data_IF_560390825245
#
_entry.id   IF_560390825245
#
_cell.length_a   1.000
_cell.length_b   1.000
_cell.length_c   1.000
_cell.angle_alpha   90.00
_cell.angle_beta   90.00
_cell.angle_gamma   90.00
#
_symmetry.space_group_name_H-M   'P 1'
#
loop_
_entity.id
_entity.type
_entity.pdbx_description
1 polymer ?
#
# COMPACT_ATOMS: atom_id res chain seq x y z
N UNK A 1 -22.73 -20.99 22.46
CA UNK A 1 -21.76 -22.09 22.51
C UNK A 1 -20.45 -21.27 21.52
N UNK A 2 -19.26 -21.74 22.55
CA UNK A 2 -17.90 -21.17 21.76
C UNK A 2 -17.38 -22.52 20.98
N UNK A 3 -16.76 -22.63 20.17
CA UNK A 3 -16.19 -23.49 19.55
C UNK A 3 -14.78 -23.43 18.79
N UNK A 4 -14.53 -21.96 19.06
CA UNK A 4 -13.16 -21.37 18.04
C UNK A 4 -12.15 -20.92 18.89
N UNK A 5 -11.66 -21.64 20.23
CA UNK A 5 -10.56 -21.11 21.49
C UNK A 5 -9.18 -21.64 21.15
N UNK A 6 -9.25 -23.11 20.25
CA UNK A 6 -8.25 -23.96 20.16
C UNK A 6 -7.24 -23.89 18.87
N UNK A 7 -7.16 -23.46 18.10
CA UNK A 7 -5.92 -24.12 17.43
C UNK A 7 -4.57 -22.57 17.02
N UNK A 8 -3.81 -22.18 17.70
CA UNK A 8 -2.45 -22.88 17.74
C UNK A 8 -2.17 -21.54 16.61
N UNK A 9 -1.47 -20.58 17.20
CA UNK A 9 -0.72 -19.50 17.05
C UNK A 9 1.10 -19.38 16.91
N UNK A 10 1.21 -20.32 17.73
CA UNK A 10 2.37 -20.43 17.85
C UNK A 10 3.25 -21.50 17.19
N UNK A 11 3.01 -22.09 15.71
CA UNK A 11 3.45 -22.76 14.80
C UNK A 11 4.14 -21.94 14.31
N UNK A 12 4.35 -21.15 14.02
CA UNK A 12 5.06 -20.36 12.61
C UNK A 12 6.08 -19.50 13.00
N UNK A 13 6.61 -19.46 14.16
CA UNK A 13 7.64 -18.48 14.59
C UNK A 13 9.22 -19.54 14.26
N UNK A 14 9.08 -20.38 14.74
CA UNK A 14 10.59 -21.28 14.81
C UNK A 14 11.16 -21.83 13.53
N UNK A 15 10.64 -21.54 12.15
CA UNK A 15 11.64 -22.16 10.89
C UNK A 15 12.61 -21.13 11.00
N UNK A 16 12.83 -20.16 11.60
CA UNK A 16 14.03 -19.02 11.56
C UNK A 16 15.25 -19.32 12.43
N UNK A 17 15.37 -20.33 13.21
CA UNK A 17 16.34 -20.46 14.18
C UNK A 17 16.86 -21.75 14.10
N UNK A 18 17.43 -22.47 13.43
CA UNK A 18 18.24 -23.43 13.04
C UNK A 18 18.68 -23.80 11.70
N UNK A 19 19.52 -22.56 11.57
CA UNK A 19 21.23 -23.00 10.78
C UNK A 19 21.77 -21.40 10.98
N UNK A 20 22.52 -21.33 11.83
CA UNK A 20 23.73 -20.86 12.34
C UNK A 20 24.43 -21.62 13.19
N UNK A 21 25.14 -22.40 12.75
CA UNK A 21 26.30 -22.81 12.84
C UNK A 21 27.49 -22.50 12.44
N UNK A 22 28.37 -22.12 13.10
CA UNK A 22 29.47 -20.75 12.87
C UNK A 22 30.98 -21.73 12.46
N UNK A 23 31.78 -21.01 11.93
CA UNK A 23 32.56 -19.82 10.82
C UNK A 23 33.15 -20.36 9.77
N UNK A 24 33.51 -19.29 9.17
CA UNK A 24 34.92 -19.56 8.54
C UNK A 24 35.25 -18.26 7.35
N UNK A 25 36.09 -17.64 7.91
CA UNK A 25 37.16 -16.66 7.19
C UNK A 25 38.55 -17.35 6.74
N UNK A 26 38.88 -16.83 5.34
CA UNK A 26 39.97 -16.52 5.43
C UNK A 26 40.13 -14.36 4.67
N UNK A 27 41.30 -13.93 5.53
CA UNK A 27 41.54 -12.91 4.29
C UNK A 27 42.47 -13.11 3.03
N UNK A 28 42.28 -12.40 1.91
CA UNK A 28 43.85 -11.70 1.79
C UNK A 28 43.68 -10.21 0.55
N UNK A 29 43.92 -10.02 0.30
CA UNK A 29 44.87 -8.94 -0.63
C UNK A 29 44.26 -7.73 -1.31
N UNK A 30 44.97 -6.93 -1.02
CA UNK A 30 45.39 -5.20 -1.52
C UNK A 30 45.57 -5.18 -2.82
N UNK A 31 45.36 -4.24 -3.96
CA UNK A 31 45.77 -4.19 -5.06
C UNK A 31 45.60 -3.05 -4.77
N UNK A 32 46.22 -1.65 -5.31
CA UNK A 32 46.07 -0.06 -5.73
C UNK A 32 47.07 -0.05 -6.42
N UNK A 33 45.90 0.73 -7.62
CA UNK A 33 46.64 1.41 -8.95
C UNK A 33 45.58 2.53 -9.50
N UNK A 34 45.57 4.01 -9.37
CA UNK A 34 44.93 4.68 -10.11
C UNK A 34 46.04 5.29 -10.63
N UNK A 35 45.88 6.53 -11.91
CA UNK A 35 44.37 7.01 -12.18
C UNK A 35 44.56 7.12 -13.72
N UNK A 36 43.12 7.52 -14.48
CA UNK A 36 43.13 8.90 -14.63
C UNK A 36 41.97 9.79 -15.75
N UNK A 37 41.52 10.96 -15.80
CA UNK A 37 40.29 11.20 -15.35
C UNK A 37 39.71 11.07 -17.31
N UNK A 38 38.35 11.23 -16.94
CA UNK A 38 37.67 11.55 -18.24
C UNK A 38 36.52 12.51 -17.15
N UNK A 39 36.59 13.42 -17.02
CA UNK A 39 35.72 14.23 -16.39
C UNK A 39 34.41 14.74 -17.00
N UNK A 40 33.48 13.76 -17.57
CA UNK A 40 32.46 13.88 -17.51
C UNK A 40 31.45 13.93 -16.53
N UNK A 41 31.15 15.38 -16.40
CA UNK A 41 29.97 16.00 -15.08
C UNK A 41 28.51 15.09 -15.81
N UNK A 42 29.18 14.09 -15.45
CA UNK A 42 27.67 13.25 -15.14
C UNK A 42 27.02 13.83 -13.97
N UNK A 43 26.00 14.77 -13.95
CA UNK A 43 25.19 15.16 -12.99
C UNK A 43 24.71 14.11 -12.39
N UNK A 44 25.48 13.16 -11.29
CA UNK A 44 25.47 12.73 -10.33
C UNK A 44 23.51 12.57 -9.47
N UNK A 45 22.57 11.50 -10.65
CA UNK A 45 21.84 11.78 -9.67
C UNK A 45 21.40 10.51 -8.80
N UNK A 46 21.92 11.25 -7.60
CA UNK A 46 21.56 11.07 -6.45
C UNK A 46 20.63 10.27 -6.51
N UNK A 47 20.85 8.72 -6.37
CA UNK A 47 19.58 7.70 -5.94
C UNK A 47 18.36 8.87 -4.76
N UNK A 48 17.69 8.78 -5.22
CA UNK A 48 16.66 9.03 -4.35
C UNK A 48 16.11 8.05 -3.79
N UNK A 49 15.96 7.00 -4.24
CA UNK A 49 15.26 5.46 -4.11
C UNK A 49 14.50 5.59 -2.56
N UNK A 50 15.99 5.85 -1.70
CA UNK A 50 15.77 5.16 -0.18
C UNK A 50 14.93 6.92 0.87
N UNK A 51 15.05 7.84 0.18
CA UNK A 51 14.46 8.84 0.79
C UNK A 51 12.75 8.63 0.39
N UNK A 52 12.69 8.89 -1.15
CA UNK A 52 11.51 8.65 -1.66
C UNK A 52 10.35 7.63 -1.41
N UNK A 53 10.97 6.64 -1.12
CA UNK A 53 10.87 5.05 -0.49
C UNK A 53 9.76 5.58 0.64
N UNK A 54 10.81 6.29 1.70
CA UNK A 54 10.63 6.58 2.81
C UNK A 54 9.54 7.31 3.07
N UNK A 55 10.00 8.69 2.17
CA UNK A 55 8.37 9.89 2.03
C UNK A 55 7.31 9.34 1.61
N UNK A 56 6.76 8.13 0.54
CA UNK A 56 6.17 6.86 0.68
C UNK A 56 5.11 6.66 1.02
N UNK A 57 6.21 6.10 1.99
CA UNK A 57 5.62 4.94 3.78
C UNK A 57 4.65 5.87 4.62
N UNK A 58 5.57 7.15 4.68
CA UNK A 58 5.27 8.33 5.84
C UNK A 58 3.70 8.61 4.77
N UNK A 59 3.54 8.62 3.93
CA UNK A 59 2.65 9.26 3.39
C UNK A 59 1.01 8.23 3.25
N UNK A 60 1.71 6.93 3.02
CA UNK A 60 0.67 6.01 3.12
C UNK A 60 0.01 6.15 4.52
N UNK A 61 1.36 5.47 5.11
CA UNK A 61 0.65 5.59 6.88
C UNK A 61 -0.18 6.67 7.42
N UNK A 62 0.04 8.18 7.05
CA UNK A 62 -0.95 9.01 6.94
C UNK A 62 -2.24 8.78 6.53
N UNK A 63 -2.06 8.37 4.98
CA UNK A 63 -3.41 8.29 4.52
C UNK A 63 -4.41 6.97 4.78
N UNK A 64 -3.78 6.18 5.36
CA UNK A 64 -4.18 5.30 6.14
C UNK A 64 -5.19 5.37 7.43
N UNK A 65 -4.22 6.19 8.31
CA UNK A 65 -4.82 7.35 9.46
C UNK A 65 -6.11 7.96 9.20
N UNK A 66 -5.77 9.13 8.01
CA UNK A 66 -6.84 9.68 7.62
C UNK A 66 -8.05 8.75 7.02
N UNK A 67 -8.08 8.07 5.92
CA UNK A 67 -8.96 7.22 6.24
C UNK A 67 -10.00 6.58 7.33
N UNK A 68 -9.49 5.97 8.42
CA UNK A 68 -9.75 5.74 9.72
C UNK A 68 -10.38 6.69 10.25
N UNK A 69 -10.01 7.79 10.24
CA UNK A 69 -10.44 8.99 11.06
C UNK A 69 -11.78 9.50 9.82
N UNK A 70 -11.73 9.64 8.80
CA UNK A 70 -12.68 9.66 8.14
C UNK A 70 -13.91 8.72 8.17
N UNK A 71 -13.46 7.76 8.34
CA UNK A 71 -14.96 6.49 8.75
C UNK A 71 -15.53 6.96 10.05
N UNK A 72 -14.74 6.86 10.94
CA UNK A 72 -14.83 7.47 12.29
C UNK A 72 -15.86 8.87 12.38
N UNK A 73 -15.45 9.42 11.80
CA UNK A 73 -15.91 10.85 11.88
C UNK A 73 -17.41 10.57 11.16
N UNK A 74 -17.63 10.37 10.11
CA UNK A 74 -18.72 9.93 9.04
C UNK A 74 -19.73 9.33 10.01
N UNK A 75 -19.15 8.12 10.91
CA UNK A 75 -20.13 7.01 11.47
C UNK A 75 -20.65 7.92 13.04
N UNK A 76 -19.76 8.55 13.76
CA UNK A 76 -19.63 9.41 14.72
C UNK A 76 -20.92 10.56 14.58
N UNK A 77 -21.31 11.27 13.21
CA UNK A 77 -22.09 12.57 13.15
C UNK A 77 -23.73 11.76 12.88
N UNK A 78 -23.87 10.30 12.97
CA UNK A 78 -25.38 10.05 12.75
C UNK A 78 -25.34 9.35 14.19
N UNK A 79 -27.02 10.31 14.54
CA UNK A 79 -27.25 9.38 16.02
C UNK A 79 -27.65 7.86 16.28
N UNK A 80 -28.14 7.54 17.54
CA UNK A 80 -28.20 6.04 17.55
C UNK A 80 -29.35 5.54 16.45
N UNK A 81 -30.10 6.17 16.38
CA UNK A 81 -31.55 5.57 15.06
C UNK A 81 -30.59 5.70 13.98
N UNK A 82 -29.99 6.51 13.27
CA UNK A 82 -29.30 6.60 11.77
C UNK A 82 -28.13 5.45 12.03
N UNK A 83 -27.59 4.83 13.10
CA UNK A 83 -26.40 3.93 13.12
C UNK A 83 -27.38 3.02 13.02
N UNK A 84 -28.96 2.51 13.26
CA UNK A 84 -29.36 1.58 13.37
C UNK A 84 -29.96 0.77 11.72
N UNK A 85 -29.80 1.92 11.38
CA UNK A 85 -30.03 1.74 9.56
C UNK A 85 -29.19 1.28 8.88
N UNK A 86 -28.74 0.59 8.52
CA UNK A 86 -27.13 0.06 7.85
C UNK A 86 -27.60 0.53 6.36
N UNK A 87 -28.33 1.11 5.60
CA UNK A 87 -28.54 1.53 4.23
C UNK A 87 -27.81 2.98 4.49
N UNK A 88 -28.39 4.08 5.01
CA UNK A 88 -28.07 5.34 5.51
C UNK A 88 -26.15 5.65 6.23
N UNK A 89 -26.17 4.10 7.03
CA UNK A 89 -24.62 3.79 7.17
C UNK A 89 -23.51 3.55 6.01
N UNK A 90 -24.01 3.00 5.80
CA UNK A 90 -23.81 2.58 4.64
C UNK A 90 -22.92 3.49 3.23
N UNK A 91 -24.23 4.42 3.03
CA UNK A 91 -24.51 5.44 1.96
C UNK A 91 -23.50 6.57 2.56
N UNK A 92 -23.68 6.99 4.37
CA UNK A 92 -22.83 7.87 5.03
C UNK A 92 -21.49 7.65 4.86
N UNK A 93 -20.87 5.89 4.67
CA UNK A 93 -19.47 6.07 4.87
C UNK A 93 -18.94 6.08 3.94
N UNK A 94 -19.75 5.83 2.33
CA UNK A 94 -19.85 5.95 1.25
C UNK A 94 -19.16 7.00 0.40
N UNK A 95 -20.04 8.15 0.83
CA UNK A 95 -19.65 9.09 0.56
C UNK A 95 -18.65 9.97 1.09
N UNK A 96 -18.13 9.87 2.63
CA UNK A 96 -16.93 10.21 3.61
C UNK A 96 -16.09 9.70 2.69
N UNK A 97 -15.88 8.25 2.22
CA UNK A 97 -14.48 7.85 1.06
C UNK A 97 -14.44 8.22 0.28
N UNK A 98 -15.24 8.13 -0.90
CA UNK A 98 -15.37 9.02 -1.78
C UNK A 98 -14.90 10.92 -1.86
N UNK A 99 -15.51 11.70 -0.72
CA UNK A 99 -14.79 12.83 -0.46
C UNK A 99 -13.42 12.59 0.01
N UNK A 100 -12.78 11.92 0.22
CA UNK A 100 -11.26 11.24 1.00
C UNK A 100 -10.18 11.13 0.02
N UNK A 101 -11.15 10.75 -1.10
CA UNK A 101 -10.04 10.55 -2.41
C UNK A 101 -9.40 11.70 -3.03
N UNK A 102 -10.33 12.67 -3.34
CA UNK A 102 -10.13 13.83 -3.70
C UNK A 102 -8.99 14.53 -2.82
N UNK A 103 -8.91 14.40 -1.53
CA UNK A 103 -8.21 14.78 -0.99
C UNK A 103 -6.43 13.65 -0.93
N UNK A 104 -7.05 12.88 -0.76
CA UNK A 104 -6.00 11.83 -0.87
C UNK A 104 -4.78 12.25 -2.83
N UNK A 105 -5.83 12.16 -3.63
CA UNK A 105 -4.54 13.03 -4.75
C UNK A 105 -4.25 14.03 -4.61
N UNK A 106 -4.81 15.26 -4.38
CA UNK A 106 -4.00 16.12 -3.89
C UNK A 106 -2.99 16.46 -3.21
N UNK A 107 -2.99 15.48 -2.28
CA UNK A 107 -1.54 15.46 -1.01
C UNK A 107 -1.03 14.60 -1.66
N UNK A 108 -1.31 13.72 -2.70
CA UNK A 108 0.42 12.56 -3.43
C UNK A 108 0.76 13.64 -4.49
N UNK A 109 0.01 14.85 -5.01
CA UNK A 109 0.48 15.63 -5.82
C UNK A 109 1.96 16.67 -4.93
N UNK A 110 1.66 16.27 -4.06
CA UNK A 110 2.59 17.54 -3.20
C UNK A 110 4.02 16.58 -2.71
N UNK A 111 3.78 14.77 -3.07
CA UNK A 111 4.73 14.17 -3.21
C UNK A 111 5.67 14.66 -4.15
N UNK A 112 7.35 14.59 -3.95
CA UNK A 112 7.92 15.20 -4.55
C UNK A 112 9.02 13.63 -4.87
N UNK A 113 8.50 12.88 -5.62
CA UNK A 113 8.87 11.16 -5.89
C UNK A 113 9.90 11.61 -7.06
N UNK A 114 11.28 11.78 -7.43
CA UNK A 114 12.24 11.30 -8.40
C UNK A 114 12.34 9.63 -8.84
N UNK A 115 12.51 8.75 -7.95
CA UNK A 115 12.93 7.66 -8.60
C UNK A 115 11.29 6.96 -9.20
N UNK A 116 11.71 6.27 -9.97
CA UNK A 116 10.88 5.88 -11.26
C UNK A 116 10.35 4.57 -10.70
N UNK A 117 10.92 3.61 -9.60
CA UNK A 117 9.68 2.47 -9.06
C UNK A 117 9.15 3.02 -8.02
N UNK A 118 9.77 4.12 -7.37
CA UNK A 118 8.93 3.98 -6.20
C UNK A 118 7.36 5.21 -6.92
N UNK A 119 8.11 6.00 -7.58
CA UNK A 119 6.91 7.09 -8.52
C UNK A 119 5.42 6.01 -8.56
N UNK A 120 6.25 4.55 -9.74
CA UNK A 120 5.37 3.75 -9.94
C UNK A 120 4.47 2.73 -8.92
N UNK A 121 5.16 2.44 -7.69
CA UNK A 121 4.43 2.75 -6.48
C UNK A 121 3.24 3.43 -5.80
N UNK A 122 3.78 4.74 -5.82
CA UNK A 122 2.91 5.85 -5.79
C UNK A 122 1.52 5.86 -6.25
N UNK A 123 1.61 5.64 -7.74
CA UNK A 123 1.20 5.61 -9.14
C UNK A 123 -0.36 4.42 -8.83
N UNK A 124 0.52 3.44 -8.59
CA UNK A 124 -0.29 1.90 -8.44
C UNK A 124 -1.14 2.21 -7.65
N UNK A 125 -0.79 2.68 -6.07
CA UNK A 125 -1.22 2.63 -5.09
C UNK A 125 -2.65 4.06 -5.37
N UNK A 126 -2.55 5.02 -6.32
CA UNK A 126 -3.83 5.76 -6.17
C UNK A 126 -4.73 5.04 -7.08
N UNK A 127 -4.07 4.44 -8.09
CA UNK A 127 -5.11 3.34 -9.26
C UNK A 127 -5.77 2.51 -8.14
N UNK A 128 -5.38 1.61 -7.05
CA UNK A 128 -5.81 1.06 -6.22
C UNK A 128 -6.99 1.53 -5.69
N UNK A 129 -6.67 3.02 -4.96
CA UNK A 129 -7.61 3.86 -4.50
C UNK A 129 -8.66 4.23 -5.34
N UNK A 130 -8.36 4.55 -6.12
CA UNK A 130 -9.71 5.02 -7.48
C UNK A 130 -10.59 3.81 -7.44
N UNK A 131 -9.87 2.75 -8.39
CA UNK A 131 -10.66 1.50 -8.64
C UNK A 131 -11.58 1.11 -7.30
N UNK A 132 -11.28 1.01 -6.28
CA UNK A 132 -11.84 0.53 -4.92
C UNK A 132 -13.00 1.72 -4.36
N UNK A 133 -12.86 3.34 -5.46
CA UNK A 133 -13.99 3.79 -4.80
C UNK A 133 -14.74 3.65 -6.15
N UNK A 134 -14.29 2.97 -7.42
CA UNK A 134 -15.25 2.93 -8.64
C UNK A 134 -16.11 1.50 -8.18
N UNK A 135 -15.60 0.40 -7.30
CA UNK A 135 -16.12 -0.55 -6.91
C UNK A 135 -17.42 -0.29 -5.87
N UNK A 136 -17.37 1.27 -4.59
CA UNK A 136 -18.28 1.47 -3.66
C UNK A 136 -19.21 2.13 -5.31
N UNK A 137 -18.88 2.29 -5.97
CA UNK A 137 -20.41 3.42 -6.74
C UNK A 137 -20.70 2.07 -7.52
N UNK A 138 -20.47 1.39 -8.07
CA UNK A 138 -20.81 0.42 -9.00
C UNK A 138 -21.60 -0.71 -8.18
N UNK A 139 -21.18 -1.01 -6.90
CA UNK A 139 -21.67 -1.91 -5.98
C UNK A 139 -23.13 -0.88 -5.70
N UNK A 140 -23.03 0.29 -5.47
CA UNK A 140 -24.43 1.01 -5.25
C UNK A 140 -25.52 0.85 -6.15
N UNK A 141 -24.89 1.01 -7.24
CA UNK A 141 -25.77 0.68 -8.61
C UNK A 141 -26.49 -0.80 -8.71
N UNK A 142 -25.93 -1.43 -8.69
CA UNK A 142 -25.89 -3.21 -8.27
C UNK A 142 -27.11 -3.59 -7.72
N UNK A 143 -26.71 -2.62 -6.43
CA UNK A 143 -27.74 -3.05 -5.45
C UNK A 143 -29.03 -2.28 -5.58
N UNK A 144 -29.30 -0.77 -6.13
CA UNK A 144 -30.08 -0.21 -6.90
C UNK A 144 -31.11 -0.91 -7.60
N UNK A 145 -30.09 -1.46 -9.17
CA UNK A 145 -30.65 -2.10 -10.19
C UNK A 145 -29.54 -3.62 -10.45
N UNK A 146 -30.29 -4.64 -9.81
CA UNK A 146 -29.13 -5.70 -10.49
C UNK A 146 -29.42 -6.35 -11.67
N UNK A 147 -28.52 -5.68 -12.92
CA UNK A 147 -28.48 -6.10 -14.07
C UNK A 147 -27.40 -6.94 -14.30
N UNK A 148 -27.34 -8.02 -15.49
CA UNK A 148 -26.13 -8.50 -15.81
C UNK A 148 -25.38 -7.74 -16.32
N UNK A 149 -25.39 -6.45 -16.77
CA UNK A 149 -24.33 -5.58 -17.57
C UNK A 149 -23.74 -5.04 -16.18
N UNK A 150 -24.51 -4.80 -15.22
CA UNK A 150 -23.92 -4.36 -13.63
C UNK A 150 -23.11 -5.58 -12.97
N UNK A 151 -23.44 -6.44 -12.77
CA UNK A 151 -22.18 -7.56 -12.35
C UNK A 151 -21.39 -7.70 -12.89
N UNK A 152 -21.18 -7.66 -14.86
CA UNK A 152 -19.89 -8.07 -15.29
C UNK A 152 -18.84 -6.61 -14.86
N UNK A 153 -19.32 -5.25 -15.11
CA UNK A 153 -18.79 -4.43 -14.42
C UNK A 153 -18.37 -4.14 -13.40
N UNK A 154 -18.84 -4.63 -12.53
CA UNK A 154 -17.92 -5.04 -11.37
C UNK A 154 -17.43 -6.40 -11.32
N UNK A 155 -17.78 -7.14 -11.99
CA UNK A 155 -16.42 -8.01 -12.12
C UNK A 155 -15.32 -7.61 -12.81
N UNK A 156 -15.10 -6.84 -13.45
CA UNK A 156 -14.43 -6.56 -14.24
C UNK A 156 -13.50 -5.67 -13.00
N UNK A 157 -14.48 -4.61 -12.90
CA UNK A 157 -13.31 -3.90 -11.41
C UNK A 157 -12.70 -4.27 -10.49
N UNK A 158 -13.33 -6.27 -9.98
CA UNK A 158 -12.47 -6.53 -9.43
C UNK A 158 -11.75 -7.23 -9.83
N UNK A 159 -11.48 -8.15 -10.97
CA UNK A 159 -10.41 -8.44 -11.53
C UNK A 159 -9.40 -7.81 -11.86
N UNK A 160 -9.75 -6.36 -12.01
CA UNK A 160 -8.56 -4.88 -11.98
C UNK A 160 -8.16 -5.21 -10.88
N UNK A 161 -9.18 -4.77 -9.80
CA UNK A 161 -8.33 -4.32 -8.72
C UNK A 161 -7.22 -5.66 -7.15
N UNK A 162 -7.87 -6.90 -7.69
CA UNK A 162 -6.60 -8.16 -7.45
C UNK A 162 -5.30 -8.25 -8.50
N UNK A 163 -5.61 -8.01 -10.17
CA UNK A 163 -4.47 -7.57 -10.64
C UNK A 163 -3.44 -6.60 -10.07
N UNK A 164 -4.10 -5.31 -10.15
CA UNK A 164 -3.20 -4.37 -9.36
C UNK A 164 -2.75 -3.95 -7.99
N UNK A 165 -3.74 -5.20 -7.10
CA UNK A 165 -2.82 -5.42 -5.69
C UNK A 165 -2.06 -6.36 -5.67
N UNK A 166 -1.64 -7.39 -6.48
CA UNK A 166 -0.69 -8.40 -6.87
C UNK A 166 0.43 -7.63 -7.39
N UNK A 167 0.20 -6.61 -8.70
CA UNK A 167 1.01 -5.70 -8.78
C UNK A 167 2.21 -4.97 -8.14
N UNK A 168 0.99 -4.03 -6.95
CA UNK A 168 1.18 -3.17 -6.26
C UNK A 168 2.46 -3.95 -5.15
N UNK A 169 2.00 -5.12 -4.39
CA UNK A 169 2.85 -6.22 -3.39
C UNK A 169 4.33 -6.18 -4.25
N UNK A 170 4.03 -7.07 -5.13
CA UNK A 170 5.46 -7.33 -5.64
C UNK A 170 6.39 -5.86 -5.61
N UNK A 171 5.95 -5.16 -6.19
CA UNK A 171 6.73 -3.65 -6.36
C UNK A 171 6.93 -2.99 -5.04
N UNK A 172 6.19 -3.37 -3.57
CA UNK A 172 6.02 -2.99 -2.56
C UNK A 172 7.18 -3.66 -1.84
N UNK A 173 7.10 -5.34 -2.48
CA UNK A 173 8.34 -5.93 -1.71
C UNK A 173 9.61 -5.97 -2.02
N UNK A 174 9.79 -5.76 -3.37
CA UNK A 174 11.21 -4.93 -4.43
C UNK A 174 11.77 -3.96 -3.73
N UNK A 175 10.91 -2.80 -3.99
CA UNK A 175 11.59 -1.52 -2.77
C UNK A 175 11.55 -1.56 -1.17
N UNK A 176 11.06 -2.38 -0.45
CA UNK A 176 11.31 -2.40 0.85
C UNK A 176 12.84 -3.67 0.96
N UNK A 177 12.92 -4.74 0.32
CA UNK A 177 13.54 -5.52 0.17
C UNK A 177 15.41 -4.54 0.01
N UNK A 178 15.26 -3.51 -1.48
CA UNK A 178 16.00 -2.69 -1.16
C UNK A 178 16.15 -1.35 -0.65
N UNK A 179 15.64 -0.84 -0.05
CA UNK A 179 15.19 0.40 0.83
C UNK A 179 15.27 0.41 2.60
N UNK A 180 14.80 -0.64 3.10
CA UNK A 180 14.39 -0.72 4.39
C UNK A 180 15.64 -1.36 5.01
N UNK A 181 16.17 -1.43 6.13
CA UNK A 181 17.07 -1.48 6.62
C UNK A 181 16.48 -3.25 6.82
N UNK A 182 17.88 -4.38 6.86
CA UNK A 182 17.71 -5.39 7.07
C UNK A 182 16.67 -5.68 8.35
N UNK A 183 16.04 -6.54 8.63
CA UNK A 183 15.59 -6.75 10.45
C UNK A 183 16.67 -6.52 11.16
N UNK A 184 16.83 -6.10 12.12
CA UNK A 184 17.94 -6.74 13.13
C UNK A 184 17.99 -7.64 13.89
N UNK A 185 19.10 -8.47 13.56
CA UNK A 185 18.76 -9.90 14.00
C UNK A 185 18.72 -10.17 15.93
#
# INVERSE_FOLDING_TARGET
MNILTKVGLSALLTIFLTACEKPSSPEAQKSEQTPSQTQEKVEESKDTGAQDYKALREWQDAQEKALRDTISSATNKLNEKQKSDAALMQETVNQALLSQLENIKVSAESLNIQNAEVKALKDKTLEVLTLGTEMIVEGAKMEKNPTPEAHKAFGELQTRLNQLAEQGQQLEKALKAKYEPAPQQ
#
